data_IF_885287304678
#
_entry.id   IF_885287304678
#
_cell.length_a   1.000
_cell.length_b   1.000
_cell.length_c   1.000
_cell.angle_alpha   90.00
_cell.angle_beta   90.00
_cell.angle_gamma   90.00
#
_symmetry.space_group_name_H-M   'P 1'
#
loop_
_entity.id
_entity.type
_entity.pdbx_description
1 polymer ?
#
# COMPACT_ATOMS: atom_id res chain seq x y z
N UNK A 1 -0.41 -17.62 -22.44
CA UNK A 1 -1.20 -16.69 -21.82
C UNK A 1 -0.80 -16.65 -20.75
N UNK A 2 -0.52 -16.33 -20.77
CA UNK A 2 0.13 -14.98 -20.14
C UNK A 2 -0.56 -15.06 -18.79
N UNK A 3 0.26 -15.02 -17.98
CA UNK A 3 -0.25 -14.87 -16.53
C UNK A 3 -0.66 -13.54 -16.34
N UNK A 4 -1.47 -12.99 -15.70
CA UNK A 4 -1.72 -11.77 -15.45
C UNK A 4 -1.73 -11.54 -14.24
N UNK A 5 -1.20 -12.42 -13.38
CA UNK A 5 -0.34 -12.54 -12.15
C UNK A 5 -0.10 -10.63 -11.70
N UNK A 6 0.89 -10.66 -12.80
CA UNK A 6 1.88 -9.43 -12.19
C UNK A 6 1.09 -7.83 -12.53
N UNK A 7 -0.15 -8.01 -12.69
CA UNK A 7 -0.28 -6.93 -13.16
C UNK A 7 -0.27 -5.65 -12.08
N UNK A 8 0.63 -5.81 -10.97
CA UNK A 8 0.55 -5.08 -9.41
C UNK A 8 2.07 -4.99 -9.34
N UNK A 9 2.86 -5.25 -10.19
CA UNK A 9 4.06 -5.92 -9.38
C UNK A 9 5.12 -4.36 -10.24
N UNK A 10 4.02 -3.43 -11.10
CA UNK A 10 4.88 -1.79 -11.03
C UNK A 10 5.79 -1.79 -10.21
N UNK A 11 6.84 -1.25 -10.15
CA UNK A 11 7.60 -0.13 -9.39
C UNK A 11 8.29 0.89 -9.48
N UNK A 12 8.45 1.94 -9.17
CA UNK A 12 9.44 3.00 -9.36
C UNK A 12 9.23 4.21 -8.68
N UNK A 13 9.81 5.21 -9.25
CA UNK A 13 9.59 6.41 -8.18
C UNK A 13 8.85 7.17 -9.27
N UNK A 14 7.84 8.10 -8.46
CA UNK A 14 7.18 9.19 -9.37
C UNK A 14 6.96 10.31 -8.02
N UNK A 15 7.51 11.41 -8.25
CA UNK A 15 7.60 12.64 -8.21
C UNK A 15 8.27 12.33 -6.58
N UNK A 16 9.20 11.63 -7.16
CA UNK A 16 10.66 11.65 -5.55
C UNK A 16 10.24 10.43 -4.77
N UNK A 17 9.22 9.90 -4.77
CA UNK A 17 8.82 8.74 -4.05
C UNK A 17 8.77 7.51 -4.64
N UNK A 18 8.96 6.59 -3.67
CA UNK A 18 8.94 5.21 -4.25
C UNK A 18 8.09 4.23 -3.98
N UNK A 19 7.31 3.60 -4.71
CA UNK A 19 6.32 2.27 -4.79
C UNK A 19 6.70 1.31 -5.46
N UNK A 20 6.06 -0.32 -4.55
CA UNK A 20 6.26 -1.38 -5.11
C UNK A 20 5.12 -1.90 -5.94
N UNK A 21 4.50 -1.28 -6.15
CA UNK A 21 3.10 -1.60 -6.98
C UNK A 21 2.40 -0.55 -7.36
N UNK A 22 1.38 -0.74 -8.35
CA UNK A 22 0.53 0.10 -9.21
C UNK A 22 -0.71 0.42 -8.27
N UNK A 23 -0.79 -0.07 -7.21
CA UNK A 23 -2.02 0.17 -6.42
C UNK A 23 -0.79 1.12 -4.92
N UNK A 24 0.30 0.79 -4.79
CA UNK A 24 0.85 2.22 -4.39
C UNK A 24 1.00 3.55 -4.87
N UNK A 25 1.30 3.17 -6.45
CA UNK A 25 1.22 4.42 -6.84
C UNK A 25 -0.14 5.71 -6.96
N UNK A 26 -0.76 4.35 -6.99
CA UNK A 26 -2.56 5.21 -7.41
C UNK A 26 -2.44 6.08 -6.02
N UNK A 27 -2.38 5.37 -5.01
CA UNK A 27 -2.13 5.88 -3.82
C UNK A 27 -1.19 7.19 -3.07
N UNK A 28 -0.01 7.28 -4.09
CA UNK A 28 0.96 7.97 -3.75
C UNK A 28 0.25 9.17 -4.68
N UNK A 29 -0.14 9.28 -6.10
CA UNK A 29 -0.47 10.22 -6.76
C UNK A 29 -1.62 10.81 -6.55
N UNK A 30 -2.94 9.92 -5.51
CA UNK A 30 -4.11 10.41 -5.11
C UNK A 30 -3.85 11.55 -4.09
N UNK A 31 -3.03 11.34 -2.94
CA UNK A 31 -2.41 12.03 -1.69
C UNK A 31 -2.05 13.22 -2.59
N UNK A 32 -1.02 12.82 -3.44
CA UNK A 32 -0.34 13.82 -3.90
C UNK A 32 -1.30 15.13 -4.41
N UNK A 33 -2.28 14.39 -5.11
CA UNK A 33 -3.07 15.51 -5.80
C UNK A 33 -4.13 16.08 -5.26
N UNK A 34 -4.36 15.66 -3.82
CA UNK A 34 -5.30 16.39 -2.73
C UNK A 34 -4.94 16.42 -1.31
N UNK A 35 -3.16 17.22 -1.66
CA UNK A 35 -2.82 17.53 -0.46
C UNK A 35 -2.83 16.58 0.67
N UNK A 36 -2.77 15.21 0.46
CA UNK A 36 -2.75 14.46 1.98
C UNK A 36 -1.24 13.61 2.29
N UNK A 37 -0.92 14.01 3.08
CA UNK A 37 0.46 14.01 3.40
C UNK A 37 0.60 12.47 3.53
N UNK A 38 1.39 11.51 2.66
CA UNK A 38 1.65 10.20 2.90
C UNK A 38 2.95 9.89 2.88
N UNK A 39 3.53 9.59 3.83
CA UNK A 39 4.81 9.21 4.27
C UNK A 39 5.73 7.64 3.96
N UNK A 40 6.52 7.16 3.04
CA UNK A 40 6.87 5.78 3.37
C UNK A 40 7.03 5.15 4.73
N UNK A 41 6.52 4.67 5.97
CA UNK A 41 7.19 4.08 6.98
C UNK A 41 8.49 3.41 7.04
N UNK A 42 9.35 3.32 7.95
CA UNK A 42 10.85 2.74 7.94
C UNK A 42 10.56 2.35 8.93
N UNK A 43 9.89 2.61 9.78
CA UNK A 43 9.46 1.80 11.18
C UNK A 43 9.44 0.10 11.40
N UNK A 44 10.17 -0.55 11.96
CA UNK A 44 9.58 -2.25 11.78
C UNK A 44 9.06 -2.54 12.74
N UNK A 45 8.47 -3.69 13.07
CA UNK A 45 7.65 -4.04 14.59
C UNK A 45 7.21 -5.75 14.80
N UNK A 46 8.42 -6.05 16.19
CA UNK A 46 7.87 -7.46 15.97
C UNK A 46 7.17 -8.12 16.84
N UNK A 47 6.52 -9.07 16.39
CA UNK A 47 5.63 -10.02 15.90
C UNK A 47 5.90 -11.99 16.48
N UNK A 48 4.68 -12.22 16.97
CA UNK A 48 5.42 -13.68 17.15
C UNK A 48 4.88 -13.95 16.43
N UNK A 49 5.51 -14.92 15.66
CA UNK A 49 5.03 -15.85 14.35
C UNK A 49 5.65 -17.61 14.77
N UNK A 50 4.56 -18.11 15.01
CA UNK A 50 5.25 -19.82 16.02
C UNK A 50 6.15 -19.45 17.42
N UNK A 51 7.10 -20.04 17.02
CA UNK A 51 8.03 -20.06 18.32
C UNK A 51 8.94 -19.30 18.07
N UNK A 52 8.93 -17.81 16.97
CA UNK A 52 10.09 -16.88 16.74
C UNK A 52 9.76 -15.28 16.34
N UNK A 53 10.10 -14.89 16.71
CA UNK A 53 10.16 -13.23 16.51
C UNK A 53 10.40 -12.85 15.20
N UNK A 54 9.58 -12.26 14.47
CA UNK A 54 9.53 -11.46 12.96
C UNK A 54 9.08 -10.14 13.41
N UNK A 55 9.44 -9.49 12.33
CA UNK A 55 9.46 -8.26 12.28
C UNK A 55 8.41 -7.69 10.91
N UNK A 56 7.16 -6.72 11.32
CA UNK A 56 6.34 -6.34 10.46
C UNK A 56 6.87 -4.98 10.39
N UNK A 57 6.51 -4.45 8.72
CA UNK A 57 7.07 -3.11 8.37
C UNK A 57 5.75 -2.77 7.66
N UNK A 58 5.12 -1.64 8.09
CA UNK A 58 3.53 -1.66 7.27
C UNK A 58 3.94 -0.37 6.09
N UNK A 59 3.36 -0.74 5.01
CA UNK A 59 3.90 0.56 4.04
C UNK A 59 3.85 1.98 4.30
N UNK A 60 3.03 2.54 4.65
CA UNK A 60 3.10 3.92 4.73
C UNK A 60 2.15 4.76 6.36
N UNK A 61 2.42 5.68 6.28
CA UNK A 61 1.78 6.46 7.35
C UNK A 61 1.57 7.78 7.38
N UNK A 62 -0.14 7.85 7.67
CA UNK A 62 -0.56 9.62 7.37
C UNK A 62 -0.06 10.85 8.43
N UNK A 63 -0.53 11.95 7.90
CA UNK A 63 0.42 12.89 9.09
C UNK A 63 -1.05 12.44 9.82
N UNK A 64 -1.34 11.95 10.54
CA UNK A 64 -2.13 11.45 11.62
C UNK A 64 -2.03 10.69 12.40
N UNK A 65 -0.74 10.00 12.09
CA UNK A 65 -0.12 8.57 12.78
C UNK A 65 -0.68 7.50 12.34
N UNK A 66 -2.15 7.52 10.74
CA UNK A 66 -2.56 6.24 10.69
C UNK A 66 -1.35 5.15 9.60
N UNK A 67 -1.09 4.22 10.47
CA UNK A 67 -0.60 3.45 9.32
C UNK A 67 -1.41 2.64 8.17
N UNK A 68 -0.91 2.30 6.74
CA UNK A 68 -1.58 2.15 5.68
C UNK A 68 -0.74 0.40 5.16
N UNK A 69 -1.41 -0.35 5.32
CA UNK A 69 -0.39 -1.62 4.41
C UNK A 69 -1.41 -1.67 3.44
N UNK A 70 -0.42 -1.56 1.89
CA UNK A 70 -1.40 -1.58 0.95
C UNK A 70 -1.66 -3.03 0.05
N UNK A 71 -2.50 -3.18 -0.55
CA UNK A 71 -2.19 -4.81 -0.87
C UNK A 71 -2.60 -5.84 0.02
N UNK A 72 -3.21 -6.01 1.39
CA UNK A 72 -2.49 -6.55 2.62
C UNK A 72 -3.59 -7.63 2.17
N UNK A 73 -3.01 -8.97 2.19
CA UNK A 73 -3.44 -10.31 2.30
C UNK A 73 -4.50 -10.87 3.45
N UNK A 74 -5.39 -10.42 3.64
CA UNK A 74 -6.00 -10.66 5.16
C UNK A 74 -6.24 -12.13 5.30
N UNK A 75 -5.29 -12.84 6.16
CA UNK A 75 -5.07 -14.02 6.28
C UNK A 75 -4.32 -13.94 7.99
N UNK A 76 -4.23 -15.42 8.37
CA UNK A 76 -4.06 -15.15 9.47
C UNK A 76 -2.52 -14.72 9.76
N UNK A 77 -2.02 -14.58 9.02
CA UNK A 77 -0.49 -13.94 9.34
C UNK A 77 -0.46 -12.63 9.50
N UNK A 78 -1.60 -12.05 8.11
CA UNK A 78 -1.74 -10.74 7.60
C UNK A 78 -2.07 -10.29 9.18
N UNK A 79 -3.38 -10.94 9.53
CA UNK A 79 -4.07 -10.77 11.09
C UNK A 79 -3.22 -10.20 12.31
N UNK A 80 -1.83 -10.79 12.59
CA UNK A 80 -1.00 -11.21 13.40
C UNK A 80 0.12 -10.12 13.05
N UNK A 81 0.33 -9.88 12.08
CA UNK A 81 1.33 -8.25 11.68
C UNK A 81 0.32 -7.14 12.25
N UNK A 82 -0.94 -6.99 12.04
CA UNK A 82 -1.43 -5.87 12.07
C UNK A 82 -1.47 -5.77 13.22
N UNK A 83 -2.12 -6.61 14.40
CA UNK A 83 -2.57 -6.73 15.74
C UNK A 83 -1.13 -6.55 16.79
N UNK A 84 -0.36 -6.46 15.84
CA UNK A 84 1.33 -6.05 16.55
C UNK A 84 1.62 -4.76 17.16
N UNK A 85 0.66 -3.98 15.53
CA UNK A 85 0.99 -2.55 15.51
C UNK A 85 0.15 -1.59 16.79
N UNK A 86 1.29 -1.20 17.22
CA UNK A 86 0.43 0.02 18.78
C UNK A 86 -0.39 0.97 18.25
N UNK A 87 -0.28 1.09 17.38
CA UNK A 87 -1.00 2.01 16.48
C UNK A 87 -2.38 2.17 15.75
N UNK A 88 -3.24 3.15 15.37
CA UNK A 88 -4.42 2.44 14.01
C UNK A 88 -3.46 2.25 13.00
N UNK A 89 -3.79 0.84 12.33
CA UNK A 89 -3.27 0.42 11.40
C UNK A 89 -4.60 -0.05 9.93
N UNK A 90 -5.03 0.98 8.96
CA UNK A 90 -5.84 0.44 7.81
C UNK A 90 -5.12 -0.43 6.81
N UNK A 91 -5.32 -1.89 6.86
CA UNK A 91 -5.40 -3.00 5.50
C UNK A 91 -5.90 -2.00 4.22
N UNK A 92 -5.31 -1.94 3.16
CA UNK A 92 -5.70 -1.33 2.05
C UNK A 92 -6.28 -2.53 0.89
N UNK A 93 -7.33 -3.25 1.48
CA UNK A 93 -7.57 -4.35 0.18
C UNK A 93 -8.10 -4.02 -0.98
N UNK A 94 -8.68 -4.70 -1.72
CA UNK A 94 -9.37 -4.03 -3.33
C UNK A 94 -10.70 -3.29 -2.71
N UNK A 95 -11.04 -3.39 -2.06
CA UNK A 95 -12.23 -2.65 -1.58
C UNK A 95 -12.05 -1.26 -1.46
N UNK A 96 -11.28 -1.38 -0.39
CA UNK A 96 -10.53 -0.09 -0.34
C UNK A 96 -9.55 0.99 -1.04
N UNK A 97 -8.98 0.13 -1.77
CA UNK A 97 -8.24 0.80 -2.82
C UNK A 97 -9.08 1.23 -4.22
N UNK A 98 -9.97 0.28 -4.00
CA UNK A 98 -10.93 0.27 -5.47
C UNK A 98 -11.20 2.42 -5.79
N UNK A 99 -11.37 3.28 -4.83
CA UNK A 99 -11.74 4.46 -5.02
C UNK A 99 -10.17 5.01 -5.49
N UNK A 100 -9.59 4.51 -5.35
CA UNK A 100 -8.01 5.41 -5.88
C UNK A 100 -7.82 4.79 -6.85
N UNK A 101 -7.95 4.09 -7.25
CA UNK A 101 -8.05 2.90 -8.99
C UNK A 101 -8.96 3.45 -9.82
N UNK A 102 -9.96 3.88 -9.40
CA UNK A 102 -10.70 4.38 -10.26
C UNK A 102 -10.69 5.91 -10.53
N UNK A 103 -9.54 6.68 -9.84
CA UNK A 103 -9.64 7.98 -9.61
C UNK A 103 -8.88 7.79 -11.02
N UNK A 104 -7.37 7.36 -10.86
CA UNK A 104 -6.22 6.93 -11.64
C UNK A 104 -6.85 6.74 -12.92
N UNK A 105 -7.55 5.75 -13.21
CA UNK A 105 -8.36 5.68 -14.67
C UNK A 105 -9.05 6.69 -15.05
N UNK A 106 -10.15 7.29 -14.31
CA UNK A 106 -10.84 8.79 -14.89
C UNK A 106 -9.97 9.59 -15.27
N UNK A 107 -8.77 10.55 -14.59
CA UNK A 107 -7.93 11.05 -14.64
C UNK A 107 -6.72 10.71 -15.97
N UNK A 108 -6.34 9.44 -15.83
CA UNK A 108 -4.94 9.37 -16.81
C UNK A 108 -5.45 8.20 -17.57
N UNK A 109 -6.85 7.96 -17.85
CA UNK A 109 -7.29 6.65 -18.90
C UNK A 109 -6.81 5.16 -18.25
N UNK A 110 -7.73 4.69 -18.91
CA UNK A 110 -7.41 2.74 -18.37
C UNK A 110 -6.29 2.07 -18.65
N UNK A 111 -4.95 3.27 -19.59
CA UNK A 111 -4.10 2.30 -19.43
C UNK A 111 -3.08 3.00 -18.84
N UNK A 112 -3.35 3.58 -17.33
CA UNK A 112 -2.51 4.77 -16.71
C UNK A 112 -1.24 4.04 -16.34
N UNK A 113 -1.57 2.72 -16.20
CA UNK A 113 -0.47 1.89 -15.63
C UNK A 113 0.31 1.78 -16.44
N UNK A 114 0.22 1.92 -17.83
CA UNK A 114 1.81 1.55 -18.44
C UNK A 114 2.30 3.16 -19.06
N UNK A 115 1.68 4.25 -18.45
CA UNK A 115 1.83 6.04 -18.84
C UNK A 115 2.72 6.43 -17.21
N UNK A 116 2.91 5.63 -16.14
CA UNK A 116 3.72 6.28 -15.21
C UNK A 116 5.14 5.61 -15.06
#
# INVERSE_FOLDING_TARGET
MKKKTYQNVKRGYWNGKWYDSSWELALIVYCHEHGIELTRNTKKYPYKWYNHIEYYQPDFILEDGTFLEVKGINDYRAKRKVSSIPFPIKVMTYKEMKPYLEYMTLKYGKDWRDRF
#
